data_IF_434893490894
#
_entry.id   IF_434893490894
#
_cell.length_a   1.000
_cell.length_b   1.000
_cell.length_c   1.000
_cell.angle_alpha   90.00
_cell.angle_beta   90.00
_cell.angle_gamma   90.00
#
_symmetry.space_group_name_H-M   'P 1'
#
loop_
_entity.id
_entity.type
_entity.pdbx_description
1 polymer ?
#
# COMPACT_ATOMS: atom_id res chain seq x y z
N UNK A 1 -15.17 16.25 -21.39
CA UNK A 1 -14.17 15.30 -20.58
C UNK A 1 -13.06 16.29 -19.70
N UNK A 2 -13.38 17.29 -18.86
CA UNK A 2 -12.05 17.90 -18.48
C UNK A 2 -10.72 17.24 -18.29
N UNK A 3 -9.69 17.64 -18.55
CA UNK A 3 -8.56 16.66 -17.87
C UNK A 3 -8.71 16.41 -16.27
N UNK A 4 -9.49 17.10 -15.58
CA UNK A 4 -9.41 16.76 -14.50
C UNK A 4 -10.25 15.53 -14.22
N UNK A 5 -11.02 15.20 -15.14
CA UNK A 5 -12.55 14.32 -14.64
C UNK A 5 -11.22 12.56 -15.37
N UNK A 6 -10.76 12.90 -16.08
CA UNK A 6 -10.40 12.04 -16.84
C UNK A 6 -9.35 11.47 -15.42
N UNK A 7 -8.51 12.83 -14.86
CA UNK A 7 -7.92 11.90 -14.07
C UNK A 7 -8.04 11.37 -12.66
N UNK A 8 -9.46 11.83 -12.24
CA UNK A 8 -9.97 11.22 -11.14
C UNK A 8 -10.83 9.80 -12.35
N UNK A 9 -11.09 9.73 -13.38
CA UNK A 9 -11.97 8.55 -13.62
C UNK A 9 -10.51 7.42 -13.98
N UNK A 10 -9.53 7.31 -13.94
CA UNK A 10 -8.03 6.90 -13.76
C UNK A 10 -8.00 6.29 -12.62
N UNK A 11 -7.56 7.07 -11.59
CA UNK A 11 -7.74 6.91 -9.95
C UNK A 11 -8.58 6.38 -9.58
N UNK A 12 -10.37 6.51 -9.77
CA UNK A 12 -11.37 5.53 -9.75
C UNK A 12 -10.86 4.31 -10.39
N UNK A 13 -10.59 3.88 -11.60
CA UNK A 13 -10.29 2.55 -11.88
C UNK A 13 -8.94 1.82 -11.11
N UNK A 14 -8.07 2.76 -10.98
CA UNK A 14 -7.13 1.98 -10.16
C UNK A 14 -7.36 1.75 -8.72
N UNK A 15 -8.36 2.27 -8.36
CA UNK A 15 -8.28 1.75 -6.86
C UNK A 15 -9.62 0.70 -6.84
N UNK A 16 -10.47 0.48 -7.95
CA UNK A 16 -11.47 -0.82 -8.13
C UNK A 16 -10.02 -1.68 -8.18
N UNK A 17 -9.34 -1.88 -9.21
CA UNK A 17 -8.86 -2.92 -9.88
C UNK A 17 -7.55 -3.52 -8.54
N UNK A 18 -7.19 -2.49 -7.71
CA UNK A 18 -6.09 -2.59 -6.55
C UNK A 18 -6.92 -3.03 -5.43
N UNK A 19 -8.36 -2.55 -5.24
CA UNK A 19 -9.39 -3.92 -4.19
C UNK A 19 -9.38 -4.94 -4.54
N UNK A 20 -9.70 -5.20 -6.10
CA UNK A 20 -10.33 -6.14 -6.65
C UNK A 20 -8.58 -7.42 -6.35
N UNK A 21 -7.67 -6.81 -6.57
CA UNK A 21 -6.46 -7.27 -6.42
C UNK A 21 -6.10 -7.97 -5.09
N UNK A 22 -6.59 -7.43 -4.05
CA UNK A 22 -6.67 -7.32 -2.69
C UNK A 22 -7.48 -9.05 -2.54
N UNK A 23 -8.41 -9.13 -2.95
CA UNK A 23 -8.89 -10.68 -2.91
C UNK A 23 -8.26 -11.72 -3.69
N UNK A 24 -7.42 -11.56 -4.12
CA UNK A 24 -6.32 -12.62 -5.52
C UNK A 24 -5.90 -13.51 -3.97
N UNK A 25 -5.23 -14.92 -4.78
CA UNK A 25 -4.26 -15.54 -4.77
C UNK A 25 -2.71 -14.97 -4.44
N UNK A 26 -2.52 -14.37 -5.36
CA UNK A 26 -1.35 -13.48 -5.15
C UNK A 26 -0.95 -12.17 -3.90
N UNK A 27 -2.38 -11.53 -3.82
CA UNK A 27 -2.18 -10.58 -3.31
C UNK A 27 -1.72 -11.19 -1.34
N UNK A 28 -2.86 -12.53 -0.88
CA UNK A 28 -2.71 -13.32 0.04
C UNK A 28 -1.39 -13.76 0.20
N UNK A 29 -1.09 -14.48 -0.78
CA UNK A 29 0.59 -14.74 -0.80
C UNK A 29 1.74 -13.98 0.24
N UNK A 30 1.55 -12.50 -0.80
CA UNK A 30 2.71 -11.03 -0.79
C UNK A 30 2.06 -10.77 0.75
N UNK A 31 1.39 -10.56 0.91
CA UNK A 31 0.52 -10.37 2.32
C UNK A 31 1.38 -11.20 3.28
N UNK A 32 1.18 -12.50 3.63
CA UNK A 32 1.46 -13.59 4.10
C UNK A 32 3.10 -13.54 4.08
N UNK A 33 3.83 -13.45 3.22
CA UNK A 33 5.55 -12.84 2.73
C UNK A 33 5.89 -11.51 3.64
N UNK A 34 5.05 -10.70 3.16
CA UNK A 34 5.15 -9.29 3.94
C UNK A 34 5.55 -9.28 6.02
N UNK A 35 4.20 -10.04 5.72
CA UNK A 35 4.45 -10.05 7.07
C UNK A 35 5.37 -10.60 7.63
N UNK A 36 5.57 -12.34 7.35
CA UNK A 36 6.86 -13.08 8.32
C UNK A 36 7.59 -12.01 8.13
N UNK A 37 7.85 -11.47 6.89
CA UNK A 37 9.65 -11.01 6.64
C UNK A 37 9.75 -9.45 7.69
N UNK A 38 8.50 -9.03 8.03
CA UNK A 38 8.60 -7.97 9.00
C UNK A 38 8.40 -8.43 10.56
N UNK A 39 8.03 -9.63 11.09
CA UNK A 39 7.92 -10.03 12.43
C UNK A 39 9.56 -10.42 12.63
N UNK A 40 10.09 -11.83 11.14
CA UNK A 40 11.34 -11.99 11.58
C UNK A 40 12.24 -10.70 11.58
N UNK A 41 12.32 -9.85 10.87
CA UNK A 41 13.09 -8.39 10.94
C UNK A 41 12.76 -7.45 12.48
N UNK A 42 11.78 -7.56 12.86
CA UNK A 42 11.78 -7.13 13.81
C UNK A 42 12.13 -7.50 15.15
N UNK A 43 12.01 -8.51 15.41
CA UNK A 43 12.51 -9.97 16.02
C UNK A 43 14.22 -9.85 16.49
N UNK A 44 14.71 -9.48 15.18
CA UNK A 44 16.43 -9.99 15.22
C UNK A 44 16.49 -8.43 15.75
N UNK A 45 15.76 -7.25 15.42
CA UNK A 45 16.27 -5.97 15.77
C UNK A 45 16.00 -6.08 16.81
N UNK A 46 15.00 -6.88 17.58
CA UNK A 46 14.73 -6.46 19.39
C UNK A 46 15.80 -7.16 20.07
N UNK A 47 16.41 -7.74 18.97
CA UNK A 47 17.63 -8.93 19.75
C UNK A 47 18.91 -7.96 19.42
N UNK A 48 18.99 -7.51 18.65
CA UNK A 48 20.26 -6.70 18.50
C UNK A 48 21.01 -5.97 19.29
N UNK A 49 22.35 -5.76 19.11
CA UNK A 49 23.34 -5.00 20.03
C UNK A 49 22.69 -3.94 19.22
N UNK A 50 22.79 -2.97 19.84
CA UNK A 50 22.04 -1.11 20.16
C UNK A 50 23.14 -0.26 19.54
N UNK A 51 24.56 -1.08 19.41
CA UNK A 51 26.11 -0.38 19.22
C UNK A 51 26.37 -0.40 17.42
N UNK A 52 25.80 -1.72 17.08
CA UNK A 52 26.19 -2.09 15.48
C UNK A 52 24.78 -1.35 15.08
N UNK A 53 25.31 -0.07 14.60
CA UNK A 53 24.61 0.95 13.75
C UNK A 53 24.18 0.07 12.18
N UNK A 54 25.01 -0.51 11.68
CA UNK A 54 25.33 -1.34 10.15
C UNK A 54 23.76 -2.72 10.63
N UNK A 55 23.89 -2.93 11.20
CA UNK A 55 22.79 -4.34 11.70
C UNK A 55 21.62 -2.99 11.67
N UNK A 56 21.31 -2.62 12.38
CA UNK A 56 20.33 -2.03 13.04
C UNK A 56 19.79 -1.41 11.47
N UNK A 57 20.75 -0.87 10.83
CA UNK A 57 20.78 0.19 9.68
C UNK A 57 19.60 -0.99 8.84
N UNK A 58 20.26 -1.71 8.45
CA UNK A 58 19.72 -2.69 7.51
C UNK A 58 17.94 -3.41 8.10
N UNK A 59 18.21 -4.19 9.40
CA UNK A 59 16.94 -4.52 10.01
C UNK A 59 16.00 -3.67 9.77
N UNK A 60 15.75 -2.50 9.71
CA UNK A 60 15.01 -1.19 9.99
C UNK A 60 14.36 -1.45 8.49
N UNK A 61 15.89 -1.09 7.61
CA UNK A 61 15.42 -0.99 5.58
C UNK A 61 14.33 -2.37 5.52
N UNK A 62 14.90 -3.18 5.78
CA UNK A 62 14.14 -5.14 5.59
C UNK A 62 12.96 -5.13 6.26
N UNK A 63 12.56 -4.16 7.36
CA UNK A 63 11.32 -4.02 7.75
C UNK A 63 10.43 -2.83 6.92
N UNK A 64 11.15 -1.81 6.44
CA UNK A 64 10.37 -0.85 5.87
C UNK A 64 10.27 -1.63 4.08
N UNK A 65 10.73 -2.05 3.89
CA UNK A 65 10.61 -2.97 2.27
C UNK A 65 9.24 -3.70 2.51
N UNK A 66 9.06 -4.88 3.78
CA UNK A 66 8.27 -5.18 3.85
C UNK A 66 7.32 -5.01 3.44
N UNK A 67 6.95 -4.05 4.46
CA UNK A 67 5.41 -2.67 4.84
C UNK A 67 5.54 -2.06 3.72
N UNK A 68 6.28 -1.82 2.93
CA UNK A 68 5.66 -0.45 1.55
C UNK A 68 4.91 -1.27 0.52
N UNK A 69 4.92 -2.83 0.12
CA UNK A 69 4.77 -3.29 -0.57
C UNK A 69 3.17 -3.59 -0.63
N UNK A 70 2.46 -3.56 0.50
CA UNK A 70 1.45 -3.29 1.07
C UNK A 70 0.66 -1.95 0.95
N UNK A 71 1.80 -0.90 1.51
CA UNK A 71 1.01 0.13 1.50
C UNK A 71 0.50 0.91 0.53
N UNK A 72 1.54 0.84 -0.46
CA UNK A 72 1.12 1.65 -2.12
C UNK A 72 -0.29 0.68 -2.34
N UNK A 73 -0.59 -0.40 -2.14
CA UNK A 73 -2.26 -1.08 -2.50
C UNK A 73 -3.01 -0.65 -2.14
N UNK A 74 -3.12 -0.42 -0.60
CA UNK A 74 -3.52 0.21 -0.09
C UNK A 74 -4.27 1.94 -0.47
N UNK A 75 -3.20 2.54 -0.53
CA UNK A 75 -3.00 3.62 -0.36
C UNK A 75 -3.71 4.12 -2.14
N UNK A 76 -3.96 3.41 -3.27
CA UNK A 76 -4.41 3.16 -4.68
C UNK A 76 -5.75 2.63 -4.28
N UNK A 77 -6.29 1.91 -3.11
CA UNK A 77 -8.18 2.24 -3.25
C UNK A 77 -8.60 2.99 -2.38
N UNK A 78 -7.69 3.54 -1.55
CA UNK A 78 -8.06 4.86 -0.63
C UNK A 78 -8.30 6.04 -1.49
N UNK A 79 -7.07 6.44 -2.75
CA UNK A 79 -7.08 7.09 -3.32
C UNK A 79 -8.32 7.32 -4.84
N UNK A 80 -8.76 5.81 -4.76
CA UNK A 80 -9.67 6.02 -6.04
C UNK A 80 -11.06 5.96 -5.36
N UNK A 81 -11.58 5.33 -4.00
CA UNK A 81 -12.55 5.86 -3.49
C UNK A 81 -12.83 7.19 -3.15
N UNK A 82 -11.88 7.75 -2.70
CA UNK A 82 -12.11 9.25 -2.70
C UNK A 82 -12.83 10.00 -4.11
N UNK A 83 -11.52 9.29 -4.99
CA UNK A 83 -12.26 9.72 -7.07
C UNK A 83 -13.19 9.46 -6.97
N UNK A 84 -14.23 8.34 -6.91
CA UNK A 84 -15.43 7.69 -6.93
C UNK A 84 -16.40 8.68 -6.04
N UNK A 85 -15.94 8.96 -4.68
CA UNK A 85 -16.80 9.75 -4.44
C UNK A 85 -17.01 11.42 -5.02
N UNK A 86 -15.96 12.00 -5.38
CA UNK A 86 -15.53 13.28 -5.90
C UNK A 86 -16.56 13.27 -7.52
N UNK A 87 -16.04 12.29 -8.49
CA UNK A 87 -16.93 11.81 -9.23
C UNK A 87 -18.98 12.09 -9.08
N UNK A 88 -18.72 11.38 -8.43
CA UNK A 88 -20.56 11.41 -7.53
C UNK A 88 -20.96 12.77 -7.28
N UNK A 89 -20.16 13.56 -6.45
CA UNK A 89 -20.47 15.16 -6.36
C UNK A 89 -21.03 15.92 -6.91
N UNK A 90 -19.51 15.56 -8.17
CA UNK A 90 -19.67 16.59 -10.01
C UNK A 90 -21.28 16.31 -10.57
N UNK A 91 -21.35 15.10 -10.54
CA UNK A 91 -22.74 14.23 -11.28
C UNK A 91 -24.07 14.95 -10.52
N UNK A 92 -24.02 15.34 -9.44
CA UNK A 92 -25.32 15.65 -8.55
C UNK A 92 -25.39 16.96 -8.43
N UNK A 93 -24.19 18.06 -9.03
CA UNK A 93 -24.31 19.58 -8.80
C UNK A 93 -24.58 19.93 -10.36
N UNK A 94 -24.41 19.24 -11.90
CA UNK A 94 -24.56 19.43 -12.71
C UNK A 94 -26.19 19.17 -13.18
#
# INVERSE_FOLDING_TARGET
MEDADMQLLDSAKLGIEADSFKSSALYRYLRARSMAECDDALEALISADPGDVQANTKLRNDIRVAEGCLAWIDEAVAAGAIAVDQLREQETED
#
